data_IF_118419993880
#
_entry.id   IF_118419993880
#
_cell.length_a   1.000
_cell.length_b   1.000
_cell.length_c   1.000
_cell.angle_alpha   90.00
_cell.angle_beta   90.00
_cell.angle_gamma   90.00
#
_symmetry.space_group_name_H-M   'P 1'
#
loop_
_entity.id
_entity.type
_entity.pdbx_description
1 polymer ?
#
# COMPACT_ATOMS: atom_id res chain seq x y z
N UNK A 1 -18.57 9.77 18.35
CA UNK A 1 -18.66 10.12 16.52
C UNK A 1 -17.29 9.90 15.70
N UNK A 2 -17.72 8.71 15.50
CA UNK A 2 -17.00 8.08 13.77
C UNK A 2 -16.86 8.42 12.90
N UNK A 3 -15.80 9.02 12.23
CA UNK A 3 -15.71 9.91 11.19
C UNK A 3 -15.70 8.62 9.73
N UNK A 4 -16.88 8.39 9.33
CA UNK A 4 -17.42 7.14 8.44
C UNK A 4 -16.74 7.94 6.94
N UNK A 5 -17.16 9.47 6.62
CA UNK A 5 -16.74 10.43 5.89
C UNK A 5 -15.86 11.54 6.23
N UNK A 6 -14.48 11.84 5.69
CA UNK A 6 -14.12 13.05 5.57
C UNK A 6 -13.16 13.33 4.28
N UNK A 7 -13.81 14.84 4.45
CA UNK A 7 -13.57 15.20 2.85
C UNK A 7 -12.78 16.55 3.12
N UNK A 8 -11.42 16.86 2.89
CA UNK A 8 -10.74 18.04 3.07
C UNK A 8 -10.82 18.98 1.95
N UNK A 9 -11.24 20.58 2.17
CA UNK A 9 -11.56 21.42 1.22
C UNK A 9 -10.65 22.60 1.64
N UNK A 10 -10.56 23.58 0.25
CA UNK A 10 -9.66 24.29 0.09
C UNK A 10 -8.32 23.97 -0.49
N UNK A 11 -7.60 24.86 -0.78
CA UNK A 11 -6.02 24.58 -1.32
C UNK A 11 -4.73 24.07 -0.56
N UNK A 12 -5.28 24.52 1.15
CA UNK A 12 -4.28 24.57 1.75
C UNK A 12 -3.60 23.33 2.43
N UNK A 13 -2.41 22.70 2.80
CA UNK A 13 -2.11 21.58 3.21
C UNK A 13 -2.68 20.85 4.71
N UNK A 14 -3.84 20.14 4.44
CA UNK A 14 -4.43 19.92 5.69
C UNK A 14 -4.46 18.31 5.66
N UNK A 15 -4.19 17.95 6.68
CA UNK A 15 -3.84 16.29 7.54
C UNK A 15 -5.89 15.70 7.44
N UNK A 16 -5.59 14.59 6.62
CA UNK A 16 -6.94 13.69 6.95
C UNK A 16 -6.40 12.81 8.09
N UNK A 17 -7.17 12.17 9.15
CA UNK A 17 -6.65 11.05 10.12
C UNK A 17 -8.01 10.30 10.36
N UNK A 18 -8.46 9.35 10.23
CA UNK A 18 -9.62 8.41 10.29
C UNK A 18 -10.29 7.78 11.71
N UNK A 19 -10.10 6.94 12.02
CA UNK A 19 -10.73 6.05 13.01
C UNK A 19 -10.33 4.77 13.09
N UNK A 20 -11.40 3.71 13.88
CA UNK A 20 -11.00 2.27 13.61
C UNK A 20 -12.27 1.63 13.07
N UNK A 21 -12.83 2.66 12.62
CA UNK A 21 -14.05 2.31 11.55
C UNK A 21 -13.74 2.38 10.36
N UNK A 22 -14.48 1.68 9.22
CA UNK A 22 -14.58 2.12 7.59
C UNK A 22 -14.73 3.37 7.50
N UNK A 23 -13.53 3.89 6.95
CA UNK A 23 -13.39 5.41 6.25
C UNK A 23 -13.41 5.89 5.09
N UNK A 24 -14.03 6.41 4.65
CA UNK A 24 -13.91 7.33 3.02
C UNK A 24 -12.79 8.64 3.26
N UNK A 25 -12.38 8.72 2.81
CA UNK A 25 -10.90 10.24 3.10
C UNK A 25 -10.39 10.32 1.65
N UNK A 26 -10.70 11.56 1.56
CA UNK A 26 -10.69 12.38 0.35
C UNK A 26 -10.06 13.85 1.00
N UNK A 27 -8.78 13.46 0.35
CA UNK A 27 -8.02 14.95 0.23
C UNK A 27 -8.42 16.00 -0.44
N UNK A 28 -7.32 17.51 -0.79
CA UNK A 28 -7.50 18.58 -1.64
C UNK A 28 -6.82 18.63 -2.45
N UNK A 29 -6.45 20.17 -3.23
CA UNK A 29 -5.34 19.90 -3.81
C UNK A 29 -4.24 20.67 -3.30
N UNK A 30 -3.98 20.36 -2.29
CA UNK A 30 -2.65 20.41 -1.20
C UNK A 30 -2.08 19.51 -1.39
N UNK A 31 -0.91 19.47 -0.58
CA UNK A 31 0.21 18.23 0.32
C UNK A 31 -0.58 17.36 1.59
N UNK A 32 -1.00 16.60 1.22
CA UNK A 32 -2.41 15.89 2.97
C UNK A 32 -1.15 15.23 3.00
N UNK A 33 -1.13 14.43 4.28
CA UNK A 33 -1.46 13.61 5.06
C UNK A 33 -2.38 12.81 5.57
N UNK A 34 -2.60 11.54 4.66
CA UNK A 34 -3.41 10.57 5.05
C UNK A 34 -3.34 9.30 5.54
N UNK A 35 -4.02 9.36 6.95
CA UNK A 35 -4.13 8.11 7.55
C UNK A 35 -5.79 7.69 8.10
N UNK A 36 -5.84 6.22 7.32
CA UNK A 36 -7.08 5.84 7.58
C UNK A 36 -7.41 5.10 9.01
N UNK A 37 -6.26 4.82 9.63
CA UNK A 37 -6.67 4.31 10.93
C UNK A 37 -6.81 2.69 10.82
N UNK A 38 -7.66 2.08 11.62
CA UNK A 38 -8.23 0.71 11.54
C UNK A 38 -9.30 0.40 10.90
N UNK A 39 -9.74 -0.44 10.09
CA UNK A 39 -10.67 -0.55 9.51
C UNK A 39 -10.22 -1.28 8.00
N UNK A 40 -11.34 -0.78 7.14
CA UNK A 40 -11.26 -1.24 5.62
C UNK A 40 -11.63 0.17 4.97
N UNK A 41 -10.44 1.19 4.82
CA UNK A 41 -10.67 2.53 4.31
C UNK A 41 -10.56 2.47 2.92
N UNK A 42 -10.91 4.00 2.16
CA UNK A 42 -10.92 4.53 1.50
C UNK A 42 -10.27 5.53 1.30
N UNK A 43 -9.06 5.70 0.42
CA UNK A 43 -8.76 6.75 0.70
C UNK A 43 -8.26 7.62 -0.75
N UNK A 44 -8.30 8.68 -0.72
CA UNK A 44 -7.93 8.98 -2.20
C UNK A 44 -7.09 11.18 -1.87
N UNK A 45 -6.08 10.68 -2.35
CA UNK A 45 -5.23 11.92 -2.19
C UNK A 45 -5.87 13.05 -2.93
N UNK A 46 -5.92 13.44 -3.97
CA UNK A 46 -6.67 14.75 -4.66
C UNK A 46 -5.47 14.85 -5.53
N UNK A 47 -5.06 16.11 -5.97
CA UNK A 47 -4.32 17.16 -6.43
C UNK A 47 -2.80 17.07 -5.40
N UNK A 48 -1.65 16.87 -5.37
CA UNK A 48 -0.47 17.08 -4.96
C UNK A 48 0.27 16.19 -4.85
N UNK A 49 1.79 16.05 -3.97
CA UNK A 49 2.31 15.11 -3.43
C UNK A 49 1.94 14.65 -2.30
N UNK A 50 0.73 13.64 -2.26
CA UNK A 50 -0.05 13.07 -0.73
C UNK A 50 1.14 12.09 -0.25
N UNK A 51 1.01 11.95 0.96
CA UNK A 51 1.38 11.23 1.86
C UNK A 51 0.46 10.00 2.92
N UNK A 52 0.41 8.81 2.03
CA UNK A 52 -0.28 8.03 2.55
C UNK A 52 0.06 7.37 3.94
N UNK A 53 0.13 7.41 4.84
CA UNK A 53 0.12 6.60 6.05
C UNK A 53 -0.10 5.22 7.06
N UNK A 54 0.45 3.93 7.18
CA UNK A 54 0.03 3.02 7.28
C UNK A 54 1.37 2.49 8.37
N UNK A 55 0.42 1.82 9.28
CA UNK A 55 0.71 1.35 10.31
C UNK A 55 0.28 -0.45 10.01
N UNK A 56 1.58 -1.06 10.27
CA UNK A 56 1.65 -2.63 10.19
C UNK A 56 0.52 -2.99 11.10
N UNK A 57 -0.40 -4.15 10.63
CA UNK A 57 -1.91 -4.80 11.44
C UNK A 57 -3.33 -4.12 11.11
N UNK A 58 -2.83 -2.25 10.35
CA UNK A 58 -3.93 -2.03 10.25
C UNK A 58 -4.96 -2.44 8.78
N UNK A 59 -3.88 -2.32 7.77
CA UNK A 59 -4.07 -2.91 6.08
C UNK A 59 -3.85 -4.40 5.79
N UNK A 60 -4.97 -5.18 6.66
CA UNK A 60 -4.37 -6.60 6.55
C UNK A 60 -5.01 -7.60 5.23
N UNK A 61 -5.00 -8.92 4.95
CA UNK A 61 -5.23 -9.01 3.91
C UNK A 61 -7.06 -9.63 3.70
N UNK A 62 -7.15 -9.61 5.26
CA UNK A 62 -8.62 -9.47 5.30
C UNK A 62 -9.66 -8.14 5.78
N UNK A 63 -8.87 -6.97 5.56
CA UNK A 63 -9.11 -6.07 5.56
C UNK A 63 -7.59 -4.82 5.09
N UNK A 64 -8.36 -5.02 3.60
CA UNK A 64 -7.21 -4.52 3.01
C UNK A 64 -7.87 -2.69 2.51
N UNK A 65 -7.11 -1.81 3.04
CA UNK A 65 -7.05 -0.51 2.75
C UNK A 65 -7.06 -0.26 1.34
N UNK A 66 -7.80 0.65 0.21
CA UNK A 66 -7.77 0.91 -1.16
C UNK A 66 -7.37 2.41 -1.04
N UNK A 67 -6.08 2.78 -1.45
CA UNK A 67 -5.68 4.08 -2.54
C UNK A 67 -6.34 4.32 -4.00
N UNK A 68 -7.31 5.29 -3.85
CA UNK A 68 -8.23 5.17 -5.07
C UNK A 68 -7.29 5.95 -6.40
N UNK A 69 -6.19 6.84 -6.32
CA UNK A 69 -5.42 7.77 -6.97
C UNK A 69 -4.39 7.98 -6.92
N UNK A 70 -3.72 6.91 -6.38
CA UNK A 70 -2.14 7.02 -6.22
C UNK A 70 -1.03 7.69 -7.53
N UNK A 71 -0.55 8.59 -7.62
CA UNK A 71 0.02 8.97 -8.66
C UNK A 71 1.92 8.79 -8.19
N UNK A 72 2.14 7.92 -9.25
CA UNK A 72 3.34 7.13 -9.40
C UNK A 72 4.54 8.30 -9.32
N UNK A 73 5.70 8.27 -8.35
CA UNK A 73 6.26 9.38 -8.43
C UNK A 73 6.26 10.48 -7.64
N UNK A 74 4.64 10.87 -7.28
CA UNK A 74 4.74 12.25 -7.08
C UNK A 74 3.60 11.70 -5.33
N UNK A 75 3.06 10.63 -4.60
CA UNK A 75 2.81 10.56 -3.57
C UNK A 75 4.03 9.25 -3.47
N UNK A 76 3.45 9.23 -1.26
CA UNK A 76 4.46 8.36 -0.66
C UNK A 76 3.71 7.49 0.08
N UNK A 77 4.17 6.55 0.23
CA UNK A 77 3.38 5.96 1.52
C UNK A 77 4.64 5.62 2.60
N UNK A 78 4.41 6.54 3.54
CA UNK A 78 4.72 6.09 5.38
C UNK A 78 4.27 4.75 6.02
N UNK A 79 5.24 4.27 6.99
CA UNK A 79 5.12 3.43 7.43
C UNK A 79 4.62 3.50 8.82
N UNK A 80 4.56 2.61 9.55
CA UNK A 80 4.36 3.04 11.07
C UNK A 80 4.47 1.45 11.58
N UNK A 81 5.39 1.55 12.45
CA UNK A 81 5.54 -0.16 13.60
C UNK A 81 3.88 -0.56 13.73
N UNK A 82 3.33 -1.61 14.30
CA UNK A 82 2.56 -1.78 15.04
C UNK A 82 2.73 -1.22 16.26
N UNK A 83 3.75 -0.80 17.27
CA UNK A 83 3.13 0.15 18.22
C UNK A 83 3.00 1.78 17.72
N UNK A 84 2.77 1.98 16.57
CA UNK A 84 2.69 3.72 16.17
C UNK A 84 3.73 4.51 15.72
N UNK A 85 5.00 3.84 15.53
CA UNK A 85 6.24 4.78 15.77
C UNK A 85 6.62 4.30 14.32
N UNK A 86 7.23 5.59 14.00
CA UNK A 86 7.90 5.30 12.77
C UNK A 86 8.52 4.40 12.39
N UNK A 87 8.80 4.59 10.80
CA UNK A 87 10.14 3.11 10.66
C UNK A 87 10.57 3.76 9.24
N UNK A 88 11.60 3.18 9.27
CA UNK A 88 12.39 3.36 7.72
C UNK A 88 11.56 2.61 6.59
N UNK A 89 11.84 3.24 5.56
CA UNK A 89 11.29 2.78 4.16
C UNK A 89 11.55 1.33 4.00
N UNK A 90 11.09 0.40 3.47
CA UNK A 90 11.54 -1.02 3.15
C UNK A 90 12.91 -1.31 2.28
N UNK A 91 14.06 -1.73 2.94
CA UNK A 91 15.08 -1.84 2.73
C UNK A 91 14.92 -2.44 1.25
N UNK A 92 14.65 -3.22 0.14
CA UNK A 92 14.37 -3.43 -0.94
C UNK A 92 12.47 -3.19 -1.50
N UNK A 93 12.84 -2.80 -2.92
CA UNK A 93 11.43 -3.07 -3.49
C UNK A 93 11.39 -3.37 -4.61
N UNK A 94 10.43 -4.46 -5.08
CA UNK A 94 10.48 -4.92 -6.29
C UNK A 94 8.68 -4.79 -7.18
N UNK A 95 9.13 -5.23 -8.46
CA UNK A 95 7.88 -5.30 -9.17
C UNK A 95 7.12 -6.98 -9.39
N UNK A 96 6.49 -7.78 -9.11
CA UNK A 96 6.81 -9.03 -9.40
C UNK A 96 5.71 -9.28 -10.55
N UNK A 97 6.10 -9.98 -11.34
CA UNK A 97 5.32 -10.40 -12.63
C UNK A 97 3.35 -10.63 -12.55
N UNK A 98 2.82 -10.24 -13.13
CA UNK A 98 1.67 -9.96 -13.30
C UNK A 98 0.86 -11.62 -12.75
N UNK A 99 -0.17 -11.15 -11.45
CA UNK A 99 -0.64 -12.93 -11.39
C UNK A 99 -1.76 -12.78 -11.61
N UNK A 100 -2.21 -14.49 -11.80
CA UNK A 100 -3.79 -14.97 -12.42
C UNK A 100 -4.71 -15.23 -11.14
N UNK A 101 -4.11 -15.77 -9.96
CA UNK A 101 -4.23 -15.98 -9.01
C UNK A 101 -5.92 -15.31 -8.62
N UNK A 102 -7.12 -16.05 -7.94
CA UNK A 102 -8.30 -15.71 -8.25
C UNK A 102 -8.51 -15.08 -6.36
N UNK A 103 -8.07 -15.21 -5.50
CA UNK A 103 -7.38 -14.97 -4.05
C UNK A 103 -6.78 -14.32 -3.68
N UNK A 104 -6.80 -13.34 -2.62
CA UNK A 104 -5.50 -12.37 -2.10
C UNK A 104 -4.72 -13.83 -1.37
N UNK A 105 -5.00 -14.58 -0.83
CA UNK A 105 -3.98 -15.36 -0.02
C UNK A 105 -3.11 -16.28 -1.04
N UNK A 106 -3.57 -16.52 -2.11
CA UNK A 106 -2.84 -17.53 -3.32
C UNK A 106 -2.07 -15.95 -3.68
N UNK A 107 -2.27 -14.85 -3.70
CA UNK A 107 -1.29 -14.32 -4.20
C UNK A 107 -0.13 -13.61 -3.73
N UNK A 108 -0.63 -13.20 -2.16
CA UNK A 108 0.12 -12.83 -1.12
C UNK A 108 1.27 -13.95 -0.83
N UNK A 109 0.99 -15.36 -1.10
CA UNK A 109 1.67 -16.49 -0.34
C UNK A 109 2.61 -16.53 -1.94
N UNK A 110 2.07 -16.48 -3.23
CA UNK A 110 3.17 -16.74 -4.46
C UNK A 110 4.28 -15.36 -4.50
N UNK A 111 3.32 -14.07 -3.80
CA UNK A 111 4.41 -13.02 -3.82
C UNK A 111 5.75 -13.22 -2.71
N UNK A 112 5.47 -13.56 -1.85
CA UNK A 112 6.40 -14.15 0.18
C UNK A 112 7.42 -15.16 -0.83
N UNK A 113 6.74 -16.06 -1.69
CA UNK A 113 7.24 -17.63 -2.03
C UNK A 113 8.74 -16.57 -3.16
N UNK A 114 8.16 -16.15 -4.15
CA UNK A 114 8.90 -15.66 -5.65
C UNK A 114 8.16 -14.09 -5.66
N UNK A 115 8.82 -13.34 -5.02
CA UNK A 115 7.65 -11.66 -5.19
C UNK A 115 8.69 -11.24 -6.42
N UNK A 116 9.47 -11.85 -7.78
CA UNK A 116 9.65 -11.73 -9.04
C UNK A 116 9.21 -12.04 -10.09
N UNK A 117 9.02 -13.23 -9.65
CA UNK A 117 8.38 -14.81 -11.02
C UNK A 117 9.51 -15.01 -11.99
N UNK A 118 10.72 -14.59 -11.01
CA UNK A 118 12.08 -15.19 -11.71
C UNK A 118 12.75 -13.75 -13.09
N UNK A 119 13.68 -13.05 -12.45
CA UNK A 119 14.70 -12.30 -13.12
C UNK A 119 15.77 -12.78 -12.04
N UNK A 120 17.02 -13.25 -12.99
CA UNK A 120 17.53 -14.25 -12.19
C UNK A 120 18.31 -13.59 -11.19
N UNK A 121 18.13 -14.16 -9.94
CA UNK A 121 18.81 -13.69 -8.78
C UNK A 121 18.02 -12.23 -7.78
N UNK A 122 16.85 -13.16 -7.45
CA UNK A 122 15.98 -12.95 -6.14
C UNK A 122 15.45 -13.49 -5.70
N UNK A 123 15.61 -13.45 -4.16
CA UNK A 123 14.94 -14.32 -3.03
C UNK A 123 13.73 -13.94 -2.56
N UNK A 124 12.43 -14.78 -2.02
CA UNK A 124 11.76 -14.45 -1.50
C UNK A 124 11.16 -12.96 -0.58
N UNK A 125 9.74 -12.41 -0.66
CA UNK A 125 10.12 -11.39 0.19
C UNK A 125 10.60 -11.27 1.58
N UNK A 126 11.71 -10.81 1.87
CA UNK A 126 12.25 -10.86 2.97
C UNK A 126 12.01 -9.70 4.11
N UNK A 127 12.37 -9.93 5.20
CA UNK A 127 12.09 -8.61 6.48
C UNK A 127 12.42 -7.17 5.96
N UNK A 128 11.30 -6.75 6.40
CA UNK A 128 11.40 -5.00 5.76
C UNK A 128 11.73 -4.92 3.97
N UNK A 129 11.02 -5.65 3.82
CA UNK A 129 10.56 -5.83 1.96
C UNK A 129 9.43 -5.47 1.61
N UNK A 130 9.35 -4.81 0.46
CA UNK A 130 8.22 -4.64 -0.34
C UNK A 130 8.04 -5.46 -2.00
N UNK A 131 6.47 -5.60 -2.32
CA UNK A 131 6.31 -6.19 -3.59
C UNK A 131 5.46 -5.46 -4.15
N UNK A 132 5.59 -5.16 -5.58
CA UNK A 132 4.33 -4.39 -6.34
C UNK A 132 3.67 -5.98 -6.98
N UNK A 133 2.37 -6.26 -6.92
CA UNK A 133 2.09 -7.04 -7.99
C UNK A 133 0.73 -6.75 -8.60
N UNK A 134 0.44 -7.17 -9.95
CA UNK A 134 -0.87 -6.94 -10.88
C UNK A 134 -1.62 -7.91 -10.75
N UNK A 135 -3.08 -8.14 -10.46
CA UNK A 135 -4.23 -9.32 -11.18
C UNK A 135 -4.45 -9.08 -11.89
N UNK A 136 -4.65 -9.59 -12.90
CA UNK A 136 -5.05 -9.91 -14.01
C UNK A 136 -6.07 -10.13 -14.33
N UNK A 137 -6.72 -11.76 -13.75
CA UNK A 137 -8.00 -12.36 -13.19
C UNK A 137 -8.68 -12.07 -12.15
N UNK A 138 -9.89 -12.56 -12.18
CA UNK A 138 -10.80 -12.99 -11.15
C UNK A 138 -11.38 -11.80 -10.18
N UNK A 139 -12.04 -12.10 -9.23
CA UNK A 139 -12.37 -11.37 -8.13
C UNK A 139 -11.79 -10.07 -7.37
N UNK A 140 -10.61 -10.56 -7.26
CA UNK A 140 -9.25 -9.62 -6.87
C UNK A 140 -8.47 -8.94 -7.90
N UNK A 141 -8.84 -8.81 -9.00
CA UNK A 141 -8.72 -7.95 -10.17
C UNK A 141 -7.95 -6.79 -9.58
N UNK A 142 -6.60 -6.22 -9.63
CA UNK A 142 -6.36 -4.98 -9.48
C UNK A 142 -4.85 -5.38 -8.91
N UNK A 143 -3.92 -3.31 -8.64
CA UNK A 143 -2.84 -3.61 -8.23
C UNK A 143 -2.61 -3.33 -6.73
N UNK A 144 -1.59 -4.14 -6.42
CA UNK A 144 -1.24 -4.58 -4.59
C UNK A 144 -0.08 -4.64 -4.27
N UNK A 145 0.39 -3.84 -3.57
CA UNK A 145 1.13 -3.54 -2.79
C UNK A 145 1.80 -4.18 -1.19
N UNK A 146 2.13 -5.58 -1.42
CA UNK A 146 2.67 -6.48 -0.15
C UNK A 146 3.93 -5.73 0.14
N UNK A 147 3.82 -5.48 1.74
CA UNK A 147 4.57 -5.17 2.03
C UNK A 147 5.09 -5.99 3.53
N UNK A 148 6.28 -5.90 4.12
CA UNK A 148 7.08 -7.52 4.98
C UNK A 148 6.96 -6.39 6.03
N UNK A 149 6.67 -6.37 7.78
CA UNK A 149 7.49 -6.24 8.83
C UNK A 149 8.62 -7.08 8.88
N UNK A 150 9.17 -6.93 10.13
CA UNK A 150 10.79 -7.05 10.39
C UNK A 150 11.05 -8.29 10.81
N UNK A 151 9.65 -9.84 10.42
CA UNK A 151 9.61 -11.11 10.41
C UNK A 151 9.49 -11.36 9.13
N UNK A 152 10.16 -13.04 9.12
CA UNK A 152 10.05 -13.23 7.60
C UNK A 152 9.17 -14.53 7.34
N UNK A 153 8.43 -14.24 6.21
CA UNK A 153 7.22 -14.82 5.24
C UNK A 153 5.61 -14.21 5.98
N UNK A 154 4.76 -14.49 5.12
CA UNK A 154 3.35 -13.94 5.03
C UNK A 154 2.87 -14.27 6.63
N UNK A 155 2.52 -12.97 7.16
CA UNK A 155 2.04 -13.12 8.43
C UNK A 155 0.51 -11.70 8.51
N UNK A 156 -0.54 -12.66 8.13
CA UNK A 156 -2.19 -12.25 7.55
C UNK A 156 -2.39 -11.22 8.65
N UNK A 157 -2.31 -11.05 9.54
CA UNK A 157 -2.66 -9.94 11.05
C UNK A 157 -1.73 -9.10 10.92
N UNK A 158 0.13 -9.01 10.61
CA UNK A 158 0.81 -8.03 10.43
C UNK A 158 1.04 -7.42 9.45
N UNK A 159 1.39 -8.24 8.02
CA UNK A 159 2.08 -7.88 7.12
C UNK A 159 1.11 -6.51 6.42
N UNK A 160 1.18 -5.67 5.53
CA UNK A 160 0.72 -4.98 4.96
C UNK A 160 0.12 -5.35 3.73
N UNK A 161 -1.11 -5.36 3.26
CA UNK A 161 -1.59 -5.31 1.80
C UNK A 161 -2.24 -4.38 1.41
N UNK A 162 -2.22 -2.93 0.52
CA UNK A 162 -2.83 -1.96 0.20
C UNK A 162 -3.07 -2.22 -1.24
N UNK A 163 -3.90 -1.81 -1.43
CA UNK A 163 -5.34 -1.72 -3.01
C UNK A 163 -4.46 -0.54 -3.38
N UNK A 164 -3.91 -0.06 -4.33
CA UNK A 164 -3.70 0.81 -4.79
C UNK A 164 -4.56 0.34 -6.19
N UNK A 165 -5.45 0.32 -6.98
CA UNK A 165 -5.97 -0.20 -8.36
C UNK A 165 -6.44 1.09 -8.65
N UNK A 166 -6.76 1.99 -9.97
CA UNK A 166 -6.49 3.52 -9.95
C UNK A 166 -5.41 4.66 -9.59
N UNK A 167 -4.35 3.92 -9.58
CA UNK A 167 -3.21 4.67 -9.51
C UNK A 167 -3.22 5.52 -10.86
N UNK A 168 -2.16 6.56 -10.78
CA UNK A 168 -2.18 7.25 -12.14
C UNK A 168 -0.62 7.26 -12.52
N UNK A 169 -0.37 7.45 -13.34
CA UNK A 169 1.03 7.25 -14.03
C UNK A 169 1.53 6.07 -14.65
N UNK A 170 2.86 5.51 -15.17
CA UNK A 170 3.14 4.39 -15.54
C UNK A 170 3.73 3.23 -14.34
N UNK A 171 3.10 2.28 -14.82
CA UNK A 171 3.84 0.88 -14.11
C UNK A 171 5.36 0.63 -13.67
N UNK A 172 5.96 0.48 -12.79
CA UNK A 172 7.34 0.20 -13.39
C UNK A 172 7.56 -0.96 -14.08
N UNK A 173 8.76 -1.36 -14.12
CA UNK A 173 9.45 -2.71 -15.02
C UNK A 173 9.65 -3.53 -14.19
N UNK A 174 9.46 -4.76 -14.30
CA UNK A 174 9.61 -5.78 -13.27
C UNK A 174 10.74 -6.11 -13.37
N UNK A 175 10.70 -6.23 -11.58
CA UNK A 175 12.28 -6.36 -10.91
C UNK A 175 12.39 -5.26 -10.01
N UNK A 176 13.69 -4.97 -9.88
CA UNK A 176 14.27 -4.15 -8.57
C UNK A 176 13.14 -2.22 -8.83
N UNK A 177 12.62 -2.01 -7.91
CA UNK A 177 12.21 -0.22 -7.97
C UNK A 177 13.00 0.39 -6.75
N UNK A 178 13.48 1.42 -7.38
CA UNK A 178 13.59 2.34 -6.06
C UNK A 178 12.66 2.65 -5.11
N UNK A 179 12.94 2.76 -4.04
CA UNK A 179 12.25 2.29 -2.92
C UNK A 179 11.32 3.97 -2.85
N UNK A 180 12.42 4.78 -3.01
CA UNK A 180 11.75 6.31 -3.16
C UNK A 180 10.91 7.27 -3.42
N UNK A 181 10.14 5.65 -5.18
CA UNK A 181 9.80 5.94 -5.71
C UNK A 181 8.34 6.04 -5.21
N UNK A 182 8.33 5.20 -4.26
CA UNK A 182 6.48 4.97 -3.59
C UNK A 182 6.99 4.94 -1.96
N UNK A 183 7.92 4.95 -1.27
CA UNK A 183 7.95 5.16 0.32
C UNK A 183 9.08 6.60 0.61
N UNK A 184 8.74 6.82 1.76
CA UNK A 184 9.60 7.56 2.21
C UNK A 184 10.57 7.73 3.62
#
# INVERSE_FOLDING_TARGET
NNVENLRLIGTNNINGTGNAGNNNITGNSGINQINGGAGIDTLTGGLGADTFIFQFGQSTISASDRITDFAINSDKIDLLTQGGLPMNAPSSFSRATDSTTTTLGDLVNQVFTDANGATTGNQGLGVNSAALVQVTTGAIAGTYLVINDSTAGFQSSNDLLINITGFTGTLPALGNIPVGNFFI
#
